data_IF_436338749020
#
_entry.id   IF_436338749020
#
_cell.length_a   1.000
_cell.length_b   1.000
_cell.length_c   1.000
_cell.angle_alpha   90.00
_cell.angle_beta   90.00
_cell.angle_gamma   90.00
#
_symmetry.space_group_name_H-M   'P 1'
#
loop_
_entity.id
_entity.type
_entity.pdbx_description
1 polymer ?
#
# COMPACT_ATOMS: atom_id res chain seq x y z
N UNK A 1 13.29 -26.06 31.93
CA UNK A 1 11.92 -25.59 31.20
C UNK A 1 12.14 -25.29 29.85
N UNK A 2 12.02 -26.26 28.99
CA UNK A 2 12.58 -26.13 27.67
C UNK A 2 11.86 -25.19 26.90
N UNK A 3 12.66 -24.47 26.53
CA UNK A 3 12.03 -23.21 25.27
C UNK A 3 11.50 -24.47 23.98
N UNK A 4 10.26 -24.60 24.00
CA UNK A 4 9.00 -25.25 22.96
C UNK A 4 9.42 -24.00 21.86
N UNK A 5 9.88 -24.70 20.78
CA UNK A 5 9.82 -23.62 19.70
C UNK A 5 8.42 -23.48 19.28
N UNK A 6 8.13 -21.74 18.99
CA UNK A 6 6.40 -21.51 18.45
C UNK A 6 6.41 -22.80 17.17
N UNK A 7 6.82 -22.70 16.56
CA UNK A 7 6.63 -23.95 15.51
C UNK A 7 5.79 -25.37 15.89
N UNK A 8 6.42 -25.71 17.19
CA UNK A 8 5.99 -26.88 17.67
C UNK A 8 4.58 -26.71 18.09
N UNK A 9 4.53 -25.89 19.44
CA UNK A 9 3.16 -25.50 19.98
C UNK A 9 2.34 -24.98 18.83
N UNK A 10 2.42 -24.79 17.95
CA UNK A 10 1.23 -24.28 16.66
C UNK A 10 0.73 -25.81 16.16
N UNK A 11 2.48 -26.56 15.85
CA UNK A 11 1.35 -27.87 15.23
C UNK A 11 0.68 -28.62 16.13
N UNK A 12 1.27 -28.58 17.80
CA UNK A 12 0.86 -29.50 18.53
C UNK A 12 -0.60 -29.22 19.09
N UNK A 13 -1.03 -27.80 19.04
CA UNK A 13 -2.06 -27.13 18.72
C UNK A 13 -2.86 -27.84 18.07
N UNK A 14 -2.55 -27.24 16.70
CA UNK A 14 -3.22 -27.97 15.39
C UNK A 14 -3.87 -29.31 15.39
N UNK A 15 -2.68 -30.44 15.73
CA UNK A 15 -2.73 -31.58 16.15
C UNK A 15 -3.96 -32.08 16.91
N UNK A 16 -4.22 -31.10 18.25
CA UNK A 16 -5.02 -31.61 19.54
C UNK A 16 -6.51 -30.82 18.69
N UNK A 17 -6.57 -29.68 17.68
CA UNK A 17 -7.51 -29.69 17.40
C UNK A 17 -8.16 -30.33 16.09
N UNK A 18 -7.33 -30.81 15.35
CA UNK A 18 -7.80 -31.97 14.59
C UNK A 18 -7.92 -33.25 15.49
N UNK A 19 -7.54 -33.23 16.42
CA UNK A 19 -8.06 -34.90 17.12
C UNK A 19 -7.02 -35.71 16.39
N UNK A 20 -6.31 -35.48 16.06
CA UNK A 20 -4.88 -36.98 15.41
C UNK A 20 -3.37 -36.58 16.42
N UNK A 21 -2.86 -37.45 16.06
CA UNK A 21 -1.57 -37.31 16.65
C UNK A 21 -0.29 -36.29 15.93
N UNK A 22 0.67 -35.54 16.17
CA UNK A 22 1.43 -34.53 15.75
C UNK A 22 2.16 -35.45 14.30
N UNK A 23 2.29 -36.59 14.46
CA UNK A 23 2.90 -37.45 13.19
C UNK A 23 1.56 -37.47 12.11
N UNK A 24 0.70 -37.97 12.59
CA UNK A 24 -0.48 -37.97 11.57
C UNK A 24 -0.95 -36.72 10.84
N UNK A 25 -0.85 -35.74 11.22
CA UNK A 25 -1.00 -34.42 11.10
C UNK A 25 0.42 -33.84 9.85
N UNK A 26 1.20 -33.96 10.46
CA UNK A 26 2.52 -34.09 9.75
C UNK A 26 2.29 -34.99 8.38
N UNK A 27 2.16 -36.16 8.25
CA UNK A 27 1.72 -36.72 7.28
C UNK A 27 0.63 -35.99 6.05
N UNK A 28 -0.75 -35.95 6.44
CA UNK A 28 -1.44 -35.15 5.80
C UNK A 28 -0.79 -34.02 5.55
N UNK A 29 -0.29 -33.37 5.96
CA UNK A 29 0.31 -31.83 5.42
C UNK A 29 1.21 -32.34 4.17
N UNK A 30 2.08 -33.17 4.41
CA UNK A 30 3.02 -33.59 3.38
C UNK A 30 2.32 -33.98 1.98
N UNK A 31 1.29 -34.74 2.20
CA UNK A 31 0.55 -35.13 1.36
C UNK A 31 -0.23 -34.55 0.49
N UNK A 32 -0.88 -33.39 1.28
CA UNK A 32 -1.31 -32.06 0.92
C UNK A 32 -0.38 -31.00 0.09
N UNK A 33 1.11 -30.63 0.53
CA UNK A 33 1.85 -30.25 -0.15
C UNK A 33 2.09 -31.14 -1.36
N UNK A 34 2.80 -32.30 -1.33
CA UNK A 34 2.91 -32.81 -1.97
C UNK A 34 1.74 -32.58 -3.59
N UNK A 35 0.40 -33.19 -3.35
CA UNK A 35 -0.61 -32.65 -4.04
C UNK A 35 -0.59 -31.21 -4.92
N UNK A 36 -0.01 -29.97 -3.89
CA UNK A 36 -0.48 -28.79 -3.80
C UNK A 36 1.33 -28.62 -5.37
N UNK A 37 1.69 -29.21 -5.45
CA UNK A 37 3.59 -29.12 -6.11
C UNK A 37 3.49 -30.47 -7.18
N UNK A 38 2.18 -31.17 -7.43
CA UNK A 38 1.65 -31.83 -8.60
C UNK A 38 2.72 -33.29 -8.44
N UNK A 39 3.20 -33.76 -7.01
CA UNK A 39 3.67 -34.65 -6.84
C UNK A 39 2.91 -36.13 -6.16
N UNK A 40 2.76 -37.07 -7.56
CA UNK A 40 1.57 -37.85 -6.99
C UNK A 40 2.08 -38.76 -6.35
N UNK A 41 1.82 -39.08 -4.59
CA UNK A 41 2.09 -39.61 -3.37
C UNK A 41 1.08 -40.96 -3.57
N UNK A 42 1.76 -42.31 -3.73
CA UNK A 42 1.34 -43.47 -3.85
C UNK A 42 0.60 -43.78 -2.92
N UNK A 43 -0.72 -44.06 -2.70
CA UNK A 43 -1.88 -44.52 -1.62
C UNK A 43 -1.41 -45.96 -1.04
N UNK A 44 -1.98 -46.19 0.16
CA UNK A 44 -1.30 -47.94 1.17
C UNK A 44 -1.76 -49.23 -0.04
N UNK A 45 -2.93 -49.01 -0.83
CA UNK A 45 -3.12 -49.72 -1.56
C UNK A 45 -2.27 -50.06 -2.80
N UNK A 46 -1.78 -48.83 -3.50
CA UNK A 46 -0.46 -48.88 -4.35
C UNK A 46 0.20 -49.69 -4.00
N UNK A 47 0.76 -49.24 -3.10
CA UNK A 47 2.13 -49.83 -2.18
C UNK A 47 2.49 -50.82 -2.18
N UNK A 48 0.93 -51.36 -0.77
CA UNK A 48 0.76 -52.96 -1.05
C UNK A 48 0.70 -53.68 -2.44
N UNK A 49 0.45 -53.34 -3.21
CA UNK A 49 0.29 -53.83 -4.83
C UNK A 49 1.79 -54.07 -5.70
N UNK A 50 2.55 -52.94 -4.89
CA UNK A 50 3.78 -53.05 -5.43
C UNK A 50 4.76 -53.89 -4.74
N UNK A 51 4.45 -53.40 -3.53
CA UNK A 51 4.77 -54.94 -2.61
C UNK A 51 4.97 -56.30 -3.12
N UNK A 52 3.41 -56.86 -3.14
CA UNK A 52 2.81 -57.80 -3.45
C UNK A 52 3.83 -58.66 -5.25
N UNK A 53 3.79 -57.32 -6.10
CA UNK A 53 4.79 -57.83 -7.45
C UNK A 53 6.19 -58.05 -7.63
N UNK A 54 6.90 -57.42 -5.93
CA UNK A 54 8.18 -57.67 -6.00
C UNK A 54 8.58 -58.89 -4.88
N UNK A 55 7.53 -59.27 -4.57
CA UNK A 55 7.11 -60.51 -3.82
C UNK A 55 7.47 -61.17 -5.03
N UNK A 56 6.43 -61.56 -5.87
CA UNK A 56 6.54 -62.25 -7.31
C UNK A 56 7.51 -62.40 -7.92
N UNK A 57 7.78 -61.34 -8.01
CA UNK A 57 9.33 -61.38 -8.96
C UNK A 57 10.53 -61.85 -8.30
N UNK A 58 10.51 -61.94 -7.17
CA UNK A 58 11.71 -62.73 -5.94
C UNK A 58 11.51 -63.88 -6.23
N UNK A 59 10.10 -64.25 -5.81
CA UNK A 59 9.74 -65.82 -6.02
C UNK A 59 10.02 -66.73 -7.52
N UNK A 60 10.08 -65.67 -8.89
CA UNK A 60 10.50 -65.91 -10.10
C UNK A 60 11.93 -65.91 -10.32
N UNK A 61 12.54 -64.94 -9.30
CA UNK A 61 13.95 -65.41 -9.63
C UNK A 61 14.67 -66.20 -8.74
N UNK A 62 14.63 -66.61 -7.65
CA UNK A 62 14.82 -67.74 -7.11
C UNK A 62 14.91 -68.85 -7.83
N UNK A 63 13.17 -69.07 -8.55
CA UNK A 63 13.09 -70.29 -9.22
C UNK A 63 14.15 -70.44 -10.85
N UNK A 64 14.25 -69.22 -10.83
CA UNK A 64 15.45 -69.01 -12.24
C UNK A 64 16.58 -69.59 -11.71
N UNK A 65 16.74 -69.22 -10.57
CA UNK A 65 18.12 -69.12 -10.12
C UNK A 65 18.54 -70.70 -9.67
N UNK A 66 17.17 -71.56 -9.03
CA UNK A 66 17.68 -72.60 -8.73
C UNK A 66 17.90 -73.71 -10.13
N UNK A 67 17.11 -73.67 -10.98
CA UNK A 67 16.80 -74.10 -12.64
C UNK A 67 18.27 -74.07 -12.88
N UNK A 68 18.89 -72.71 -12.85
CA UNK A 68 20.07 -72.46 -13.52
C UNK A 68 21.48 -73.51 -12.59
N UNK A 69 21.38 -73.49 -11.35
CA UNK A 69 21.99 -73.92 -10.72
C UNK A 69 22.12 -75.31 -10.92
N UNK A 70 20.89 -75.83 -11.18
CA UNK A 70 20.71 -77.68 -11.89
C UNK A 70 21.04 -77.76 -12.89
N UNK A 71 20.97 -77.18 -13.58
CA UNK A 71 21.64 -76.69 -15.27
C UNK A 71 23.22 -76.89 -15.30
N UNK A 72 23.59 -76.20 -14.44
CA UNK A 72 24.98 -76.44 -14.16
C UNK A 72 25.62 -77.33 -13.52
N UNK A 73 24.74 -77.77 -12.87
CA UNK A 73 25.39 -79.01 -12.03
C UNK A 73 25.51 -80.19 -12.92
N UNK A 74 24.38 -80.23 -13.89
CA UNK A 74 24.51 -81.09 -14.69
C UNK A 74 25.51 -81.15 -16.27
N UNK A 75 25.42 -79.63 -16.46
CA UNK A 75 26.60 -80.09 -17.04
C UNK A 75 27.99 -80.30 -16.52
N UNK A 76 28.16 -79.51 -15.13
CA UNK A 76 29.38 -80.24 -14.60
C UNK A 76 29.36 -81.41 -14.65
N UNK A 77 28.17 -82.48 -14.41
CA UNK A 77 28.68 -83.78 -14.44
C UNK A 77 28.75 -84.40 -15.46
N UNK A 78 28.37 -83.77 -16.76
CA UNK A 78 28.96 -83.79 -18.11
C UNK A 78 30.16 -84.06 -18.42
N UNK A 79 30.54 -82.56 -17.98
CA UNK A 79 31.87 -82.88 -18.17
C UNK A 79 32.88 -83.72 -17.18
N UNK A 80 32.55 -83.87 -16.17
CA UNK A 80 33.03 -85.28 -15.48
C UNK A 80 33.21 -86.28 -15.82
N UNK A 81 31.70 -86.42 -16.80
CA UNK A 81 31.56 -87.58 -17.62
C UNK A 81 32.56 -87.84 -19.02
N UNK A 82 32.73 -86.68 -19.32
CA UNK A 82 33.91 -86.46 -20.15
C UNK A 82 35.66 -86.63 -19.86
N UNK A 83 35.10 -86.58 -18.74
CA UNK A 83 36.93 -86.32 -17.93
C UNK A 83 37.25 -87.89 -17.44
N UNK A 84 35.92 -88.72 -17.01
CA UNK A 84 36.16 -89.97 -16.06
C UNK A 84 36.13 -91.21 -17.36
N UNK A 85 36.39 -90.94 -18.81
CA UNK A 85 36.29 -91.50 -19.84
C UNK A 85 37.52 -92.22 -20.17
N UNK A 86 39.25 -91.48 -19.76
CA UNK A 86 40.14 -92.24 -20.50
C UNK A 86 40.94 -91.99 -18.58
N UNK A 87 41.17 -93.35 -18.14
CA UNK A 87 42.58 -93.80 -17.71
C UNK A 87 42.34 -94.96 -17.15
N UNK A 88 43.15 -96.05 -17.56
CA UNK A 88 42.98 -97.19 -17.82
C UNK A 88 44.07 -98.53 -18.67
N UNK A 89 45.02 -97.87 -18.68
CA UNK A 89 46.22 -99.32 -18.53
C UNK A 89 46.03 -100.16 -19.66
N UNK A 90 46.40 -100.55 -20.74
CA UNK A 90 47.59 -101.44 -20.69
C UNK A 90 48.16 -102.42 -22.18
N UNK A 91 49.01 -101.52 -22.92
CA UNK A 91 50.01 -102.71 -23.63
C UNK A 91 49.55 -103.71 -24.40
N UNK A 92 49.41 -103.66 -25.75
CA UNK A 92 50.15 -104.83 -26.57
C UNK A 92 50.07 -104.71 -28.15
N UNK A 93 51.35 -104.57 -28.72
CA UNK A 93 50.86 -104.35 -29.99
C UNK A 93 50.44 -104.87 -31.04
N UNK A 94 50.42 -103.82 -32.27
CA UNK A 94 50.62 -104.22 -33.67
C UNK A 94 50.11 -103.08 -34.28
N UNK A 95 51.52 -102.92 -35.33
CA UNK A 95 51.43 -101.89 -36.89
C UNK A 95 50.19 -102.54 -37.54
N UNK A 96 49.31 -102.46 -38.07
CA UNK A 96 48.94 -102.69 -39.37
C UNK A 96 48.85 -100.83 -40.36
N UNK A 97 49.50 -100.79 -41.70
CA UNK A 97 49.52 -101.32 -42.37
C UNK A 97 49.03 -99.98 -43.61
N UNK A 98 49.79 -100.25 -44.50
CA UNK A 98 50.22 -98.96 -45.47
C UNK A 98 48.73 -98.36 -46.38
N UNK A 99 47.49 -98.83 -46.07
CA UNK A 99 46.46 -98.89 -45.92
C UNK A 99 45.15 -97.75 -44.92
N UNK A 100 45.65 -97.63 -44.05
CA UNK A 100 45.39 -96.62 -42.98
C UNK A 100 45.88 -94.92 -43.43
N UNK A 101 47.24 -94.69 -44.09
CA UNK A 101 47.80 -93.47 -44.33
C UNK A 101 47.37 -93.31 -45.65
N UNK A 102 46.28 -94.21 -46.40
CA UNK A 102 45.68 -93.58 -47.70
C UNK A 102 44.49 -93.36 -47.01
N UNK A 103 43.65 -94.24 -46.51
CA UNK A 103 42.55 -93.16 -45.71
C UNK A 103 42.50 -92.69 -44.89
N UNK A 104 43.65 -91.98 -44.04
CA UNK A 104 43.85 -90.40 -43.57
C UNK A 104 44.38 -89.41 -44.60
N UNK A 105 44.77 -89.41 -45.51
CA UNK A 105 45.03 -88.37 -46.90
C UNK A 105 43.77 -88.31 -47.18
N UNK A 106 43.01 -89.38 -47.70
CA UNK A 106 41.63 -89.17 -48.23
C UNK A 106 40.69 -88.28 -47.29
N UNK A 107 40.87 -88.37 -46.02
CA UNK A 107 39.99 -87.60 -45.55
C UNK A 107 40.67 -86.26 -44.90
N UNK A 108 41.85 -86.11 -44.90
CA UNK A 108 42.71 -84.92 -44.45
C UNK A 108 41.81 -83.77 -46.36
N UNK A 109 42.18 -84.66 -47.37
CA UNK A 109 41.62 -84.08 -48.62
C UNK A 109 39.97 -83.39 -48.49
N UNK A 110 39.38 -84.69 -47.76
CA UNK A 110 37.90 -84.34 -47.94
C UNK A 110 37.45 -82.93 -46.85
N UNK A 111 38.32 -83.33 -45.77
CA UNK A 111 38.11 -81.87 -44.53
C UNK A 111 38.98 -80.71 -45.27
N UNK A 112 39.96 -80.61 -46.07
CA UNK A 112 40.27 -79.54 -46.82
C UNK A 112 39.51 -78.92 -47.51
N UNK A 113 38.52 -79.69 -48.76
CA UNK A 113 37.54 -79.42 -49.19
C UNK A 113 35.87 -78.62 -48.39
N UNK A 114 36.13 -79.57 -47.07
CA UNK A 114 34.71 -79.35 -46.19
C UNK A 114 35.07 -77.49 -46.11
N UNK A 115 36.70 -77.19 -45.47
CA UNK A 115 37.52 -76.10 -45.03
C UNK A 115 36.75 -74.87 -45.90
N UNK A 116 37.54 -75.48 -47.36
CA UNK A 116 37.45 -74.57 -48.57
C UNK A 116 35.90 -74.24 -48.34
N UNK A 117 34.85 -75.21 -48.40
CA UNK A 117 33.54 -74.72 -48.37
C UNK A 117 32.63 -73.93 -47.05
N UNK A 118 33.48 -74.07 -46.14
CA UNK A 118 33.19 -73.32 -44.84
C UNK A 118 33.56 -71.92 -44.94
N UNK A 119 35.16 -71.17 -45.44
CA UNK A 119 35.33 -70.28 -45.63
C UNK A 119 34.75 -69.65 -46.96
N UNK A 120 34.42 -70.30 -47.61
CA UNK A 120 33.52 -69.56 -48.59
C UNK A 120 32.03 -69.48 -48.57
N UNK A 121 31.49 -70.10 -47.47
CA UNK A 121 30.34 -69.63 -46.61
C UNK A 121 30.48 -68.09 -45.62
N UNK A 122 31.54 -68.51 -45.04
CA UNK A 122 31.93 -67.55 -44.43
C UNK A 122 32.10 -66.11 -45.00
N UNK A 123 32.56 -66.41 -46.18
CA UNK A 123 32.81 -64.83 -46.72
C UNK A 123 31.72 -64.27 -47.21
N UNK A 124 30.91 -65.49 -47.56
CA UNK A 124 29.45 -65.02 -48.02
C UNK A 124 28.47 -64.64 -46.90
N UNK A 125 28.84 -65.07 -45.36
CA UNK A 125 27.82 -64.71 -44.61
C UNK A 125 28.46 -63.25 -44.15
N UNK A 126 29.43 -62.71 -44.33
CA UNK A 126 30.32 -61.33 -44.19
C UNK A 126 30.13 -60.52 -44.81
N UNK A 127 29.55 -61.17 -46.40
CA UNK A 127 29.46 -59.33 -47.10
C UNK A 127 27.77 -59.88 -47.33
N UNK A 128 26.88 -61.15 -46.43
CA UNK A 128 25.59 -60.43 -46.38
C UNK A 128 25.24 -59.54 -45.12
N UNK A 129 26.43 -59.98 -44.24
CA UNK A 129 26.04 -59.19 -42.91
C UNK A 129 26.67 -57.22 -42.86
N UNK A 130 27.96 -57.00 -44.17
CA UNK A 130 28.29 -55.76 -43.98
C UNK A 130 26.87 -55.31 -45.31
N UNK A 131 26.15 -56.14 -45.98
CA UNK A 131 25.21 -55.32 -47.06
C UNK A 131 24.24 -55.73 -46.35
N UNK A 132 23.86 -55.75 -44.98
CA UNK A 132 22.58 -55.91 -44.37
C UNK A 132 21.37 -54.75 -44.53
N UNK A 133 20.67 -54.92 -44.83
CA UNK A 133 19.99 -53.39 -44.93
C UNK A 133 19.10 -53.00 -43.54
N UNK A 134 19.68 -53.62 -42.64
CA UNK A 134 19.82 -53.06 -41.06
C UNK A 134 20.86 -52.13 -40.62
N UNK A 135 22.06 -52.38 -41.23
CA UNK A 135 23.11 -51.35 -40.93
C UNK A 135 22.52 -49.78 -41.78
N UNK A 136 22.34 -49.54 -42.82
CA UNK A 136 20.99 -48.15 -43.05
C UNK A 136 20.46 -47.60 -42.25
N UNK A 137 19.38 -49.03 -41.68
CA UNK A 137 18.24 -48.72 -40.99
C UNK A 137 18.70 -48.03 -39.60
N UNK A 138 19.53 -48.40 -39.14
CA UNK A 138 20.21 -48.35 -37.86
C UNK A 138 20.47 -46.90 -38.19
N UNK A 139 21.38 -46.74 -38.69
CA UNK A 139 22.20 -45.29 -39.21
C UNK A 139 20.67 -44.53 -39.36
N UNK A 140 20.13 -44.64 -40.17
CA UNK A 140 18.63 -43.72 -40.51
C UNK A 140 18.11 -43.67 -39.06
N UNK A 141 17.76 -44.68 -38.56
CA UNK A 141 17.12 -44.88 -36.86
C UNK A 141 18.05 -43.42 -35.36
N UNK A 142 19.27 -43.53 -35.79
CA UNK A 142 20.20 -42.84 -35.41
C UNK A 142 19.72 -41.24 -35.63
N UNK A 143 19.84 -41.34 -37.21
CA UNK A 143 19.65 -39.57 -37.72
C UNK A 143 18.11 -39.22 -37.11
N UNK A 144 16.99 -40.10 -37.12
CA UNK A 144 15.95 -39.89 -36.19
C UNK A 144 16.01 -39.57 -35.01
N UNK A 145 16.73 -40.53 -34.27
CA UNK A 145 16.55 -39.97 -32.66
C UNK A 145 17.02 -38.42 -32.80
N UNK A 146 18.44 -38.32 -33.18
CA UNK A 146 19.07 -37.20 -32.99
C UNK A 146 17.91 -36.17 -33.46
N UNK A 147 17.09 -36.45 -34.66
CA UNK A 147 16.25 -35.14 -35.01
C UNK A 147 15.45 -35.27 -33.56
N UNK A 148 14.29 -36.06 -33.45
CA UNK A 148 13.53 -36.13 -31.75
C UNK A 148 14.89 -35.67 -31.07
N UNK A 149 15.76 -35.63 -30.83
CA UNK A 149 16.52 -35.29 -29.04
C UNK A 149 16.34 -33.57 -29.69
N UNK A 150 16.90 -32.98 -30.90
CA UNK A 150 16.93 -31.72 -31.07
C UNK A 150 15.15 -31.21 -30.92
N UNK A 151 14.55 -31.89 -31.26
CA UNK A 151 13.31 -31.50 -31.09
C UNK A 151 12.31 -31.29 -29.70
N UNK A 152 12.97 -32.08 -28.83
CA UNK A 152 12.33 -32.63 -27.27
C UNK A 152 13.38 -31.30 -26.64
N UNK A 153 14.41 -30.80 -27.43
CA UNK A 153 14.97 -29.47 -26.37
C UNK A 153 14.54 -28.59 -27.11
N UNK A 154 14.01 -28.43 -28.03
CA UNK A 154 13.29 -26.90 -28.58
C UNK A 154 11.83 -26.66 -27.94
N UNK A 155 11.10 -28.07 -27.45
CA UNK A 155 9.86 -28.62 -26.82
C UNK A 155 10.35 -27.75 -25.22
N UNK A 156 11.71 -28.60 -24.74
CA UNK A 156 12.05 -27.73 -23.30
C UNK A 156 11.79 -26.39 -23.31
N UNK A 157 12.77 -25.82 -23.93
CA UNK A 157 12.92 -24.37 -24.26
C UNK A 157 11.68 -23.49 -24.11
N UNK A 158 10.58 -24.05 -25.02
CA UNK A 158 9.42 -23.39 -24.75
C UNK A 158 8.37 -23.80 -23.83
N UNK A 159 8.93 -24.47 -22.62
CA UNK A 159 8.29 -24.90 -21.61
C UNK A 159 8.97 -23.93 -20.83
N UNK A 160 10.25 -23.44 -20.47
CA UNK A 160 10.49 -22.50 -19.71
C UNK A 160 10.63 -21.19 -19.84
N UNK A 161 9.91 -20.94 -21.77
CA UNK A 161 9.09 -19.86 -22.44
C UNK A 161 8.04 -19.76 -21.10
N UNK A 162 7.44 -20.57 -21.64
CA UNK A 162 5.88 -20.81 -20.91
C UNK A 162 5.94 -20.40 -19.12
N UNK A 163 6.78 -21.17 -18.71
CA UNK A 163 7.03 -21.01 -16.96
C UNK A 163 7.10 -19.45 -16.65
N UNK A 164 8.22 -18.77 -17.54
CA UNK A 164 8.58 -17.48 -17.36
C UNK A 164 7.42 -16.32 -17.75
N UNK A 165 6.14 -16.87 -18.41
CA UNK A 165 5.08 -16.35 -18.55
C UNK A 165 4.15 -16.70 -17.41
N UNK A 166 4.02 -17.85 -16.83
CA UNK A 166 3.63 -17.81 -15.82
C UNK A 166 3.74 -17.03 -14.47
N UNK A 167 5.28 -16.79 -14.19
CA UNK A 167 5.99 -16.04 -13.20
C UNK A 167 5.49 -14.29 -13.42
N UNK A 168 5.23 -13.93 -14.87
CA UNK A 168 4.82 -12.81 -15.32
C UNK A 168 3.38 -12.49 -14.93
N UNK A 169 2.45 -13.24 -15.28
CA UNK A 169 1.08 -13.40 -14.63
C UNK A 169 0.93 -13.26 -12.90
N UNK A 170 1.33 -14.00 -12.28
CA UNK A 170 1.75 -13.57 -11.05
C UNK A 170 2.02 -12.52 -10.26
N UNK A 171 2.99 -11.97 -10.94
CA UNK A 171 3.37 -10.38 -10.68
C UNK A 171 2.35 -9.67 -10.97
N UNK A 172 1.32 -10.09 -12.19
CA UNK A 172 0.12 -9.47 -12.65
C UNK A 172 -1.09 -9.15 -11.64
N UNK A 173 -1.11 -10.30 -11.49
CA UNK A 173 -2.02 -10.70 -10.47
C UNK A 173 -1.74 -9.96 -9.07
N UNK A 174 -0.39 -9.89 -8.18
CA UNK A 174 -0.12 -9.12 -7.34
C UNK A 174 -0.05 -7.66 -7.97
N UNK A 175 0.42 -7.24 -8.67
CA UNK A 175 -0.26 -5.78 -9.04
C UNK A 175 -1.73 -5.32 -9.17
N UNK A 176 -2.47 -6.24 -9.54
CA UNK A 176 -4.11 -5.87 -9.13
C UNK A 176 -4.68 -5.81 -8.11
N UNK A 177 -4.15 -7.16 -7.56
CA UNK A 177 -4.86 -7.05 -5.66
C UNK A 177 -4.22 -5.74 -4.82
N UNK A 178 -2.95 -5.05 -5.64
CA UNK A 178 -2.57 -4.15 -4.81
C UNK A 178 -2.89 -2.72 -5.41
N UNK A 179 -3.37 -2.81 -6.59
CA UNK A 179 -4.27 -1.67 -6.86
C UNK A 179 -6.02 -1.61 -6.63
N UNK A 180 -6.83 -3.11 -6.00
CA UNK A 180 -7.79 -2.69 -5.63
C UNK A 180 -7.92 -2.11 -3.97
N UNK A 181 -6.82 -2.81 -3.71
CA UNK A 181 -6.15 -2.01 -2.20
C UNK A 181 -6.58 -1.27 -2.00
N UNK A 182 -5.89 -0.37 -3.35
CA UNK A 182 -5.55 1.51 -3.42
C UNK A 182 -6.71 1.81 -3.72
N UNK A 183 -8.34 1.35 -4.28
CA UNK A 183 -9.04 1.81 -4.75
C UNK A 183 -10.29 1.68 -3.62
N UNK A 184 -9.83 0.63 -2.65
CA UNK A 184 -10.66 0.95 -1.64
C UNK A 184 -10.81 1.62 -0.31
N UNK A 185 -8.79 1.75 -0.24
CA UNK A 185 -8.60 3.43 0.46
C UNK A 185 -8.61 4.65 -0.07
N UNK A 186 -9.10 4.59 -1.24
CA UNK A 186 -9.78 5.60 -1.72
C UNK A 186 -11.00 5.89 -1.87
N UNK A 187 -11.85 4.93 -1.92
CA UNK A 187 -13.18 4.91 -1.40
C UNK A 187 -13.73 5.44 0.55
N UNK A 188 -13.11 4.84 0.97
CA UNK A 188 -13.25 5.36 2.53
C UNK A 188 -12.96 6.80 2.44
N UNK A 189 -11.73 6.87 1.94
CA UNK A 189 -11.21 8.79 2.06
C UNK A 189 -12.22 9.58 1.37
N UNK A 190 -13.01 8.88 0.46
CA UNK A 190 -13.96 9.55 -0.45
C UNK A 190 -15.31 9.59 0.43
N UNK A 191 -15.62 8.70 1.01
CA UNK A 191 -16.79 8.47 2.37
C UNK A 191 -16.11 9.60 3.52
N UNK A 192 -15.05 9.55 3.76
CA UNK A 192 -14.79 10.59 5.30
C UNK A 192 -14.85 11.69 4.77
N UNK A 193 -14.74 12.55 3.29
CA UNK A 193 -14.59 13.63 2.74
C UNK A 193 -16.26 14.10 2.47
N UNK A 194 -16.71 13.05 2.00
CA UNK A 194 -18.50 13.31 2.07
C UNK A 194 -19.16 13.56 3.41
N UNK A 195 -18.84 12.56 4.35
CA UNK A 195 -19.07 13.40 5.44
C UNK A 195 -18.96 14.25 6.62
N UNK A 196 -17.50 14.93 5.91
CA UNK A 196 -17.13 16.02 6.54
C UNK A 196 -17.85 17.53 5.82
N UNK A 197 -18.03 16.90 4.42
CA UNK A 197 -18.81 18.21 3.52
C UNK A 197 -20.32 18.27 4.13
N UNK A 198 -20.82 17.30 4.39
CA UNK A 198 -22.23 17.17 5.21
C UNK A 198 -21.78 18.12 6.35
N UNK A 199 -21.23 17.70 7.21
CA UNK A 199 -20.87 18.81 8.39
C UNK A 199 -20.70 20.22 8.25
N UNK A 200 -20.11 20.21 7.38
CA UNK A 200 -19.68 21.69 6.95
C UNK A 200 -21.57 22.17 5.94
N UNK A 201 -21.94 21.49 5.50
CA UNK A 201 -23.07 21.95 5.07
C UNK A 201 -23.75 22.55 6.38
N UNK A 202 -23.74 21.42 7.02
CA UNK A 202 -24.81 21.33 8.34
C UNK A 202 -24.19 22.69 9.15
N UNK A 203 -23.38 23.00 9.42
CA UNK A 203 -22.42 24.04 10.27
C UNK A 203 -23.26 25.19 9.21
N UNK A 204 -22.61 25.52 8.37
CA UNK A 204 -23.27 26.95 7.61
C UNK A 204 -24.89 27.12 7.36
N UNK A 205 -25.42 25.85 7.34
CA UNK A 205 -27.18 25.97 7.48
C UNK A 205 -27.40 26.38 8.91
N UNK A 206 -26.78 26.31 9.79
CA UNK A 206 -27.32 26.21 11.46
C UNK A 206 -26.39 28.04 11.46
N UNK A 207 -25.80 28.53 10.27
CA UNK A 207 -25.98 30.10 10.58
C UNK A 207 -26.94 30.68 9.82
N UNK A 208 -27.68 30.83 10.21
CA UNK A 208 -29.17 31.28 9.29
C UNK A 208 -28.52 32.90 9.60
N UNK A 209 -29.49 33.39 7.99
CA UNK A 209 -29.70 34.74 7.93
C UNK A 209 -30.63 35.68 9.04
N UNK A 210 -31.18 34.69 9.57
CA UNK A 210 -32.04 35.25 10.95
C UNK A 210 -31.04 35.58 12.34
N UNK A 211 -30.08 34.93 12.47
CA UNK A 211 -28.74 34.90 13.52
C UNK A 211 -27.96 36.00 13.15
N UNK A 212 -27.61 36.07 11.68
CA UNK A 212 -26.83 37.31 11.50
C UNK A 212 -27.87 39.13 11.79
N UNK A 213 -28.90 38.87 11.13
CA UNK A 213 -30.16 39.77 11.05
C UNK A 213 -30.16 40.26 13.04
N UNK A 214 -30.26 39.06 13.66
CA UNK A 214 -30.56 39.32 15.06
C UNK A 214 -29.29 40.18 15.55
N UNK A 215 -28.08 39.45 15.36
CA UNK A 215 -26.93 40.09 16.13
C UNK A 215 -26.95 41.27 15.50
N UNK A 216 -26.81 42.12 14.05
CA UNK A 216 -26.99 43.41 13.78
C UNK A 216 -27.97 44.23 14.39
N UNK A 217 -29.15 43.75 14.48
CA UNK A 217 -29.91 44.11 15.62
C UNK A 217 -29.93 44.73 17.17
N UNK A 218 -29.01 43.32 17.50
CA UNK A 218 -28.78 43.89 19.28
C UNK A 218 -27.06 44.28 18.74
N UNK A 219 -26.09 44.82 18.10
CA UNK A 219 -25.13 45.81 17.36
C UNK A 219 -25.59 47.14 17.54
N UNK A 220 -26.75 47.38 16.50
CA UNK A 220 -27.66 48.39 16.36
C UNK A 220 -27.87 49.41 17.93
N UNK A 221 -28.60 48.02 18.49
CA UNK A 221 -29.05 48.65 19.56
C UNK A 221 -27.85 49.49 20.56
N UNK A 222 -26.92 48.06 21.00
CA UNK A 222 -25.75 48.71 21.43
C UNK A 222 -25.03 49.56 20.75
N UNK A 223 -24.63 49.77 19.71
CA UNK A 223 -24.08 51.39 19.15
C UNK A 223 -25.02 52.25 20.06
N UNK A 224 -26.46 52.02 19.85
CA UNK A 224 -27.40 53.31 20.14
C UNK A 224 -27.08 53.99 21.46
N UNK A 225 -26.58 52.77 22.35
CA UNK A 225 -27.22 52.72 23.79
C UNK A 225 -25.97 53.41 24.45
N UNK A 226 -24.66 53.49 23.23
CA UNK A 226 -23.23 53.55 23.95
C UNK A 226 -22.88 54.95 23.38
N UNK A 227 -23.70 55.77 21.92
CA UNK A 227 -23.64 57.21 21.61
C UNK A 227 -24.54 57.75 22.53
N UNK A 228 -25.62 57.16 23.11
CA UNK A 228 -26.32 57.99 24.11
C UNK A 228 -26.04 57.85 25.67
N UNK A 229 -24.84 57.05 26.20
CA UNK A 229 -24.13 57.30 27.41
C UNK A 229 -22.83 58.38 27.14
N UNK A 230 -22.12 58.34 26.25
CA UNK A 230 -21.56 59.49 25.54
C UNK A 230 -21.68 60.71 25.65
N UNK A 231 -23.30 60.87 25.00
CA UNK A 231 -23.95 62.35 25.45
C UNK A 231 -24.18 62.68 26.65
N UNK A 232 -24.82 61.68 27.84
CA UNK A 232 -24.97 61.72 28.73
C UNK A 232 -23.71 62.09 29.77
N UNK A 233 -22.67 61.40 29.57
CA UNK A 233 -21.22 61.72 30.44
C UNK A 233 -20.76 63.13 29.78
N UNK A 234 -20.89 63.49 28.66
CA UNK A 234 -19.90 64.60 27.59
C UNK A 234 -21.31 65.95 28.80
N UNK A 235 -22.10 65.26 28.70
CA UNK A 235 -23.33 66.41 29.61
C UNK A 235 -22.88 66.53 30.63
N UNK A 236 -23.16 65.19 31.57
CA UNK A 236 -22.57 65.34 33.05
C UNK A 236 -21.07 66.33 33.42
N UNK A 237 -20.08 65.76 32.09
CA UNK A 237 -18.55 66.70 32.30
C UNK A 237 -18.80 68.20 32.38
N UNK A 238 -19.62 68.49 31.17
CA UNK A 238 -19.76 69.59 31.09
C UNK A 238 -20.53 70.56 32.40
N UNK A 239 -21.68 69.86 33.40
CA UNK A 239 -22.14 70.30 34.06
C UNK A 239 -21.67 70.24 35.42
N UNK A 240 -20.52 69.51 35.54
CA UNK A 240 -18.95 69.63 36.36
C UNK A 240 -18.26 70.65 36.34
N UNK A 241 -17.88 70.64 35.17
CA UNK A 241 -17.05 71.81 35.00
C UNK A 241 -17.89 73.05 35.27
N UNK A 242 -18.79 73.27 34.71
CA UNK A 242 -19.66 74.49 34.96
C UNK A 242 -19.93 74.98 35.81
N UNK A 243 -19.87 73.90 37.29
CA UNK A 243 -20.65 73.80 39.02
C UNK A 243 -19.02 74.66 39.05
N UNK A 244 -17.92 73.67 39.11
CA UNK A 244 -16.18 74.05 39.26
C UNK A 244 -15.86 75.43 39.52
N UNK A 245 -16.31 76.35 38.31
CA UNK A 245 -16.28 77.66 37.52
C UNK A 245 -16.93 78.18 38.33
N UNK A 246 -18.44 78.30 38.80
CA UNK A 246 -19.37 79.37 39.90
C UNK A 246 -18.64 78.94 40.94
N UNK A 247 -18.28 77.95 40.96
CA UNK A 247 -17.36 77.98 42.61
C UNK A 247 -15.93 78.50 42.54
N UNK A 248 -15.35 78.24 41.71
CA UNK A 248 -14.02 79.27 41.49
C UNK A 248 -14.52 80.57 41.82
N UNK A 249 -15.23 81.20 41.32
CA UNK A 249 -15.56 82.85 40.96
C UNK A 249 -16.30 83.41 42.29
N UNK A 250 -16.92 82.51 43.01
CA UNK A 250 -18.03 82.49 44.09
C UNK A 250 -16.64 82.75 45.23
N UNK A 251 -16.07 81.51 44.99
CA UNK A 251 -14.71 81.46 46.04
C UNK A 251 -13.55 83.37 45.86
N UNK A 252 -13.51 83.26 44.78
CA UNK A 252 -12.66 84.93 44.32
C UNK A 252 -13.32 85.89 44.89
N UNK A 253 -14.77 86.24 44.62
CA UNK A 253 -15.78 87.00 44.92
C UNK A 253 -15.83 87.23 46.54
N UNK A 254 -16.16 85.86 47.26
CA UNK A 254 -15.80 86.11 48.59
C UNK A 254 -14.70 86.66 49.01
N UNK A 255 -13.57 86.14 48.94
CA UNK A 255 -12.20 86.61 49.09
C UNK A 255 -11.51 88.10 49.22
N UNK A 256 -12.42 88.26 48.08
CA UNK A 256 -12.21 89.42 47.92
C UNK A 256 -13.63 90.86 47.85
N UNK A 257 -14.48 90.38 49.12
CA UNK A 257 -15.92 91.00 49.25
C UNK A 257 -16.27 91.39 48.00
N UNK A 258 -16.59 91.16 46.91
CA UNK A 258 -16.89 91.17 45.79
C UNK A 258 -18.45 90.98 45.82
N UNK A 259 -20.10 91.56 46.11
CA UNK A 259 -21.02 91.18 45.75
C UNK A 259 -21.56 91.36 44.24
N UNK A 260 -21.40 92.21 43.37
CA UNK A 260 -21.87 93.01 42.17
C UNK A 260 -20.63 92.90 41.46
N UNK A 261 -20.52 92.49 40.35
CA UNK A 261 -19.61 91.98 38.87
C UNK A 261 -20.17 93.49 37.87
N UNK A 262 -19.28 93.40 37.08
CA UNK A 262 -20.08 94.22 35.50
C UNK A 262 -19.40 93.06 34.94
N UNK A 263 -20.35 93.04 34.03
CA UNK A 263 -20.21 91.82 32.80
C UNK A 263 -18.91 92.58 31.79
N UNK A 264 -18.03 91.46 31.33
CA UNK A 264 -16.94 91.94 30.76
C UNK A 264 -17.67 92.69 28.98
N UNK A 265 -18.57 91.73 28.36
CA UNK A 265 -19.11 91.75 27.33
C UNK A 265 -20.25 93.07 27.18
N UNK A 266 -21.26 92.81 28.27
CA UNK A 266 -22.75 93.97 28.17
C UNK A 266 -22.18 95.36 29.22
N UNK A 267 -21.16 95.18 30.23
CA UNK A 267 -21.58 95.90 30.99
C UNK A 267 -22.33 96.33 32.16
N UNK A 268 -23.32 94.63 32.12
CA UNK A 268 -24.64 94.55 33.08
C UNK A 268 -23.75 94.00 34.18
N UNK A 269 -24.22 95.03 35.28
CA UNK A 269 -24.24 94.34 36.65
C UNK A 269 -24.70 92.66 37.18
N UNK A 270 -23.93 92.08 37.47
CA UNK A 270 -24.09 90.60 37.85
C UNK A 270 -24.23 90.56 39.44
N UNK A 271 -25.17 89.91 40.17
CA UNK A 271 -24.85 89.67 41.56
C UNK A 271 -24.00 88.22 41.62
N UNK A 272 -23.54 87.87 42.27
CA UNK A 272 -21.91 86.74 42.06
C UNK A 272 -23.01 85.55 42.96
N UNK A 273 -23.60 86.06 44.19
CA UNK A 273 -24.45 85.41 45.00
C UNK A 273 -25.46 84.26 44.02
N UNK A 274 -25.57 85.07 42.97
CA UNK A 274 -27.21 84.74 42.59
C UNK A 274 -27.09 83.61 41.67
N UNK A 275 -25.26 83.40 40.99
CA UNK A 275 -25.30 82.49 39.53
C UNK A 275 -25.11 81.27 40.23
N UNK A 276 -26.37 80.45 38.99
CA UNK A 276 -26.76 79.39 39.00
C UNK A 276 -25.69 78.33 37.84
N UNK A 277 -25.00 79.24 36.80
CA UNK A 277 -24.67 78.94 35.71
C UNK A 277 -23.10 79.71 35.50
N UNK A 278 -22.03 79.83 35.06
CA UNK A 278 -20.91 80.42 34.79
C UNK A 278 -21.33 81.15 33.80
N UNK A 279 -22.36 81.65 33.65
CA UNK A 279 -22.88 82.63 32.37
C UNK A 279 -23.69 83.86 32.77
N UNK A 280 -23.31 84.70 31.61
CA UNK A 280 -24.35 86.35 32.14
C UNK A 280 -25.47 85.96 31.96
N UNK A 281 -26.58 86.34 32.72
CA UNK A 281 -27.90 86.21 32.50
C UNK A 281 -28.56 87.37 31.74
N UNK A 282 -28.04 88.62 31.18
CA UNK A 282 -28.04 89.47 30.45
C UNK A 282 -27.75 89.23 29.25
N UNK A 283 -26.62 88.59 28.76
CA UNK A 283 -26.04 88.30 26.89
C UNK A 283 -25.69 86.74 26.93
N UNK A 284 -26.09 86.22 28.10
CA UNK A 284 -25.83 84.40 27.50
C UNK A 284 -24.12 84.08 27.47
N UNK A 285 -23.04 84.85 27.55
CA UNK A 285 -21.74 84.48 27.42
C UNK A 285 -21.75 84.24 28.95
N UNK A 286 -20.30 83.36 28.68
CA UNK A 286 -19.77 82.12 29.59
C UNK A 286 -18.39 83.08 30.24
N UNK A 287 -18.56 82.95 31.74
CA UNK A 287 -17.91 83.66 32.58
C UNK A 287 -16.75 82.61 32.25
N UNK A 288 -15.23 83.14 32.51
CA UNK A 288 -13.66 82.42 32.82
C UNK A 288 -13.33 82.68 34.13
N UNK A 289 -13.31 84.25 34.60
CA UNK A 289 -12.56 84.44 35.63
C UNK A 289 -13.08 85.90 36.15
N UNK A 290 -12.73 86.58 37.45
CA UNK A 290 -13.35 87.81 38.15
C UNK A 290 -11.93 88.60 38.18
N UNK A 291 -11.81 89.29 37.99
CA UNK A 291 -11.25 90.55 38.22
C UNK A 291 -11.14 91.35 39.11
N UNK A 292 -11.20 91.15 40.74
CA UNK A 292 -11.53 92.49 41.72
C UNK A 292 -10.80 93.83 41.77
N UNK A 293 -11.52 94.59 41.53
CA UNK A 293 -10.93 95.90 41.57
C UNK A 293 -9.85 96.37 43.04
N UNK A 294 -8.97 96.49 42.64
CA UNK A 294 -8.12 96.93 43.71
C UNK A 294 -7.86 98.13 44.36
N UNK A 295 -9.08 99.32 43.48
CA UNK A 295 -8.92 100.63 43.89
C UNK A 295 -10.38 100.98 44.32
N UNK A 296 -10.05 102.74 45.11
CA UNK A 296 -11.45 103.49 45.74
C UNK A 296 -12.31 103.49 44.92
N UNK A 297 -12.54 103.71 43.65
CA UNK A 297 -13.27 104.13 42.80
C UNK A 297 -13.99 103.23 41.22
N UNK A 298 -13.59 102.01 41.36
CA UNK A 298 -13.96 100.87 39.91
C UNK A 298 -14.78 100.11 40.42
N UNK A 299 -15.70 99.36 39.46
CA UNK A 299 -16.49 98.40 39.65
C UNK A 299 -15.45 96.80 39.23
N UNK A 300 -15.69 95.85 39.65
CA UNK A 300 -15.00 94.46 39.58
C UNK A 300 -15.84 93.97 38.23
N UNK A 301 -15.16 93.45 37.54
CA UNK A 301 -15.32 92.39 36.20
C UNK A 301 -14.80 91.60 35.91
N UNK A 302 -16.08 90.89 35.48
CA UNK A 302 -16.60 89.54 35.20
C UNK A 302 -16.08 88.94 33.77
N UNK A 303 -14.50 88.45 33.24
CA UNK A 303 -14.49 88.26 32.02
C UNK A 303 -14.43 86.92 31.55
N UNK A 304 -14.99 87.35 30.04
CA UNK A 304 -15.62 86.36 29.53
C UNK A 304 -14.92 85.93 28.59
N UNK A 305 -15.16 84.22 28.09
CA UNK A 305 -13.88 83.26 27.20
C UNK A 305 -14.47 84.17 26.30
N UNK A 306 -13.75 84.20 25.11
CA UNK A 306 -13.71 83.98 23.58
C UNK A 306 -13.70 83.08 22.99
N UNK A 307 -14.51 82.34 22.84
CA UNK A 307 -14.84 80.86 22.33
C UNK A 307 -14.07 80.67 20.77
N UNK A 308 -12.89 79.53 20.76
CA UNK A 308 -12.12 79.05 19.81
C UNK A 308 -13.67 78.40 19.20
N UNK A 309 -13.57 78.14 17.75
CA UNK A 309 -14.73 77.67 16.77
C UNK A 309 -14.50 75.97 17.19
N UNK A 310 -15.50 75.15 17.31
CA UNK A 310 -15.33 73.51 17.67
C UNK A 310 -14.86 72.57 15.79
N UNK A 311 -13.75 72.39 15.62
CA UNK A 311 -13.85 71.68 14.75
C UNK A 311 -14.28 70.51 14.84
N UNK A 312 -15.60 70.07 14.16
CA UNK A 312 -16.49 68.81 13.68
C UNK A 312 -17.04 68.40 12.64
N UNK A 313 -16.72 68.70 11.47
CA UNK A 313 -16.90 68.54 9.89
C UNK A 313 -16.76 66.47 10.57
N UNK A 314 -18.21 66.08 10.37
CA UNK A 314 -18.60 65.00 10.73
C UNK A 314 -19.21 64.42 9.55
N UNK A 315 -18.45 64.14 8.19
CA UNK A 315 -19.33 63.98 6.73
C UNK A 315 -20.15 62.83 6.90
N UNK A 316 -21.05 62.81 6.81
CA UNK A 316 -21.94 61.75 6.82
C UNK A 316 -21.93 60.73 5.22
N UNK A 317 -21.09 60.44 5.49
CA UNK A 317 -21.05 59.32 4.07
C UNK A 317 -22.38 58.18 4.34
N UNK A 318 -23.02 58.71 3.41
CA UNK A 318 -24.01 57.96 3.37
C UNK A 318 -23.40 57.36 1.25
N UNK A 319 -23.63 56.24 2.03
CA UNK A 319 -22.55 55.02 1.31
C UNK A 319 -23.98 53.90 0.99
N UNK A 320 -25.09 54.24 0.53
CA UNK A 320 -26.12 53.77 -0.16
C UNK A 320 -26.63 53.75 -1.59
N UNK A 321 -26.06 52.99 -2.17
CA UNK A 321 -26.61 53.41 -4.01
C UNK A 321 -26.15 51.70 -4.35
N UNK A 322 -27.00 51.10 -4.58
CA UNK A 322 -27.17 49.68 -5.23
C UNK A 322 -27.86 49.90 -6.55
N UNK A 323 -27.44 49.03 -7.49
CA UNK A 323 -28.54 48.91 -8.68
C UNK A 323 -28.23 49.85 -9.94
N UNK A 324 -27.91 50.02 -11.14
CA UNK A 324 -27.72 48.33 -11.80
C UNK A 324 -27.51 48.60 -13.27
N UNK A 325 -26.74 47.71 -14.07
CA UNK A 325 -27.20 47.38 -15.00
C UNK A 325 -26.22 48.15 -16.08
N UNK A 326 -25.03 47.67 -16.76
CA UNK A 326 -25.25 47.90 -18.41
C UNK A 326 -23.70 46.55 -19.07
N UNK A 327 -23.93 45.86 -19.63
CA UNK A 327 -23.80 44.42 -20.39
C UNK A 327 -22.09 44.17 -21.11
N UNK A 328 -21.62 43.28 -20.94
CA UNK A 328 -20.80 42.62 -21.77
C UNK A 328 -20.92 41.24 -21.91
N UNK A 329 -21.28 40.62 -22.97
CA UNK A 329 -21.50 39.89 -23.73
C UNK A 329 -19.85 39.47 -24.37
N UNK A 330 -19.55 38.10 -23.75
CA UNK A 330 -18.09 38.07 -24.18
C UNK A 330 -17.90 36.49 -24.16
N UNK A 331 -17.95 35.79 -25.24
CA UNK A 331 -18.00 34.13 -25.60
C UNK A 331 -16.87 33.55 -25.14
N UNK A 332 -16.49 32.09 -25.23
CA UNK A 332 -15.47 31.89 -25.09
C UNK A 332 -14.88 30.88 -26.14
N UNK A 333 -13.42 31.68 -27.02
CA UNK A 333 -13.07 30.95 -27.94
C UNK A 333 -12.28 29.76 -27.50
N UNK A 334 -12.21 29.20 -28.25
CA UNK A 334 -11.52 27.71 -27.58
C UNK A 334 -10.66 27.68 -28.63
N UNK A 335 -9.23 27.28 -27.88
CA UNK A 335 -7.87 26.99 -28.70
C UNK A 335 -7.24 25.72 -27.59
N UNK A 336 -7.49 24.48 -27.86
CA UNK A 336 -7.00 23.68 -27.43
C UNK A 336 -6.27 23.15 -28.90
N UNK A 337 -5.10 23.12 -28.97
CA UNK A 337 -4.03 22.15 -29.88
C UNK A 337 -2.45 22.28 -28.78
#
# INVERSE_FOLDING_TARGET
MSDLDPATAALDAAAEDAGVSREELLKRALVALAESEGIDVPDSDEVAAIEARLDDLDEELDEKVADLRERFVDLYREVEGLDSGEAGEDAQSSAPGLADADEAESRVDDLADELEEVAARLDRLDAAAADAPSSDRVDDLDDRLDAVDDRLDAVDARLDDLNAVGDRLDAFDERLGGAEDCFDAVEERVDSVDDRLDGVEADLAGISADDLTEIDEKLSRVANAVVKLKRRLDAAERDRADRERVDALTRTANRHGVRTADCGHCGGGVELGLLSAPECPHCGRRFEDLEPNAGFLGTSKLLVADKPAIDGDVADGDGTDRTGTAASDGGPDGEYR
#
